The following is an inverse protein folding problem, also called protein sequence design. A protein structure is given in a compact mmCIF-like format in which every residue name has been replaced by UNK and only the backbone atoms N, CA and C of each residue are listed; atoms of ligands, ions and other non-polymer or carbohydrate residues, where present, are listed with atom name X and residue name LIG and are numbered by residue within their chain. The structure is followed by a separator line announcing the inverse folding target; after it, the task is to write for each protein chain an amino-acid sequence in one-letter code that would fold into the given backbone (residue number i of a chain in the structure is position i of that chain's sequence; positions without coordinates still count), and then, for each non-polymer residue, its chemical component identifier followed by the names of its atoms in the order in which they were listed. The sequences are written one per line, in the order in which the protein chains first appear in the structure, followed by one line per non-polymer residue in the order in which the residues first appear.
data_IF_778062240992
#
_entry.id   IF_778062240992
#
_cell.length_a   1.000
_cell.length_b   1.000
_cell.length_c   1.000
_cell.angle_alpha   90.00
_cell.angle_beta   90.00
_cell.angle_gamma   90.00
#
_symmetry.space_group_name_H-M   'P 1'
#
loop_
_entity.id
_entity.type
_entity.pdbx_description
1 polymer ?
#
# COMPACT_ATOMS: atom_id res chain seq x y z
N UNK A 1 37.96 5.88 -22.81
CA UNK A 1 37.07 6.97 -22.48
C UNK A 1 37.00 6.80 -21.26
N UNK A 2 37.39 7.01 -20.08
CA UNK A 2 37.45 6.64 -18.80
C UNK A 2 36.43 7.71 -18.25
N UNK A 3 35.21 7.47 -18.19
CA UNK A 3 34.50 8.76 -18.04
C UNK A 3 34.02 8.66 -16.12
N UNK A 4 34.79 8.98 -15.17
CA UNK A 4 34.94 9.24 -14.18
C UNK A 4 33.99 9.80 -13.45
N UNK A 5 32.74 9.65 -13.33
CA UNK A 5 31.50 10.32 -12.67
C UNK A 5 32.03 11.55 -11.57
N UNK A 6 32.06 12.58 -11.50
CA UNK A 6 32.33 13.43 -10.94
C UNK A 6 31.41 13.99 -9.63
N UNK A 7 30.99 13.14 -8.89
CA UNK A 7 30.02 13.34 -8.15
C UNK A 7 30.75 14.30 -6.56
N UNK A 8 30.46 15.44 -6.19
CA UNK A 8 31.45 16.15 -5.23
C UNK A 8 31.39 15.29 -3.55
N UNK A 9 31.85 15.13 -3.19
CA UNK A 9 31.78 14.27 -1.84
C UNK A 9 31.35 15.10 -0.56
N UNK A 10 30.03 15.37 -0.48
CA UNK A 10 29.18 16.38 0.45
C UNK A 10 27.83 16.45 0.32
N UNK A 11 27.10 15.14 0.32
CA UNK A 11 26.07 15.62 0.70
C UNK A 11 25.95 14.16 1.90
N UNK A 12 26.51 13.76 3.09
CA UNK A 12 26.61 13.08 3.75
C UNK A 12 26.76 13.84 5.39
N UNK A 13 26.10 14.82 5.68
CA UNK A 13 26.47 15.07 7.03
C UNK A 13 25.42 16.34 7.68
N UNK A 14 24.42 16.42 7.09
CA UNK A 14 23.20 17.03 8.00
C UNK A 14 21.97 16.14 7.76
N UNK A 15 21.98 15.01 8.79
CA UNK A 15 20.42 15.15 9.54
C UNK A 15 20.22 15.56 10.82
N UNK A 16 19.25 16.13 10.22
CA UNK A 16 18.59 17.24 11.13
C UNK A 16 17.65 16.14 11.36
N UNK A 17 17.64 15.69 12.87
CA UNK A 17 16.78 14.48 13.31
C UNK A 17 15.23 15.89 13.49
N UNK A 18 14.87 15.95 12.80
CA UNK A 18 13.18 16.86 13.10
C UNK A 18 12.58 15.48 13.19
N UNK A 19 12.45 14.97 14.56
CA UNK A 19 11.43 14.40 15.02
C UNK A 19 9.96 14.93 14.74
N UNK A 20 9.13 15.11 13.44
CA UNK A 20 7.68 15.10 13.52
C UNK A 20 7.02 14.05 14.20
N UNK A 21 6.61 14.53 15.46
CA UNK A 21 5.36 13.44 16.17
C UNK A 21 4.65 13.21 14.85
N UNK A 22 4.40 11.91 14.59
CA UNK A 22 3.54 11.58 13.72
C UNK A 22 2.08 12.11 13.91
N UNK A 23 1.33 13.13 12.90
CA UNK A 23 0.05 13.99 13.41
C UNK A 23 -0.97 12.87 12.93
N UNK A 24 -1.84 12.48 14.08
CA UNK A 24 -2.69 11.46 13.79
C UNK A 24 -3.93 12.19 13.06
N UNK A 25 -3.78 12.84 11.57
CA UNK A 25 -4.85 14.08 11.06
C UNK A 25 -5.63 12.80 10.23
N UNK A 26 -6.77 12.76 10.75
CA UNK A 26 -8.14 12.20 9.94
C UNK A 26 -8.24 12.70 8.79
N UNK A 27 -8.83 11.30 8.19
CA UNK A 27 -9.18 11.54 6.64
C UNK A 27 -10.31 12.70 6.52
N UNK A 28 -9.63 13.82 5.62
CA UNK A 28 -10.73 14.54 5.51
C UNK A 28 -12.17 14.58 4.75
N UNK A 29 -12.07 13.40 4.33
CA UNK A 29 -13.23 12.87 3.83
C UNK A 29 -14.18 12.07 4.94
N UNK A 30 -13.68 11.01 5.34
CA UNK A 30 -14.38 10.42 6.17
C UNK A 30 -14.09 10.34 7.94
N UNK A 31 -13.08 11.34 8.13
CA UNK A 31 -12.96 12.03 9.42
C UNK A 31 -11.94 10.54 10.34
N UNK A 32 -11.81 9.62 9.26
CA UNK A 32 -11.30 7.78 9.96
C UNK A 32 -9.92 8.57 10.17
N UNK A 33 -9.09 7.51 11.20
CA UNK A 33 -7.23 8.23 11.09
C UNK A 33 -6.59 7.19 10.31
N UNK A 34 -6.30 7.08 9.11
CA UNK A 34 -5.67 6.99 7.82
C UNK A 34 -4.01 6.49 8.72
N UNK A 35 -3.46 5.35 8.03
CA UNK A 35 -2.20 4.91 8.28
C UNK A 35 -1.11 5.86 7.69
N UNK A 36 0.32 6.13 7.86
CA UNK A 36 1.55 7.01 7.15
C UNK A 36 1.45 5.82 6.29
N UNK A 37 1.73 6.39 4.97
CA UNK A 37 2.69 6.13 3.99
C UNK A 37 3.94 6.65 3.38
N UNK A 38 5.37 6.13 3.23
CA UNK A 38 5.96 6.48 2.93
C UNK A 38 6.17 7.74 1.43
N UNK A 39 6.98 8.78 1.10
CA UNK A 39 6.40 8.98 -0.20
C UNK A 39 7.18 7.91 -1.29
N UNK A 40 8.32 7.15 -1.22
CA UNK A 40 8.36 6.61 -2.52
C UNK A 40 7.46 5.65 -3.11
N UNK A 41 6.76 5.06 -1.83
CA UNK A 41 5.26 4.04 -1.91
C UNK A 41 4.20 5.31 -2.56
N UNK A 42 3.95 6.40 -2.46
CA UNK A 42 3.15 7.26 -2.82
C UNK A 42 3.61 7.42 -4.41
N UNK A 43 4.62 7.83 -4.71
CA UNK A 43 5.20 8.20 -6.03
C UNK A 43 5.12 7.91 -6.47
N UNK A 44 5.41 5.81 -6.37
CA UNK A 44 5.29 4.83 -7.21
C UNK A 44 4.07 4.35 -7.44
N UNK A 45 3.30 4.50 -6.76
CA UNK A 45 1.16 3.83 -6.76
C UNK A 45 0.57 5.20 -7.76
N UNK A 46 1.06 6.46 -7.36
CA UNK A 46 0.26 7.68 -8.24
C UNK A 46 0.40 7.51 -10.09
N UNK A 47 -0.89 7.59 -10.51
CA UNK A 47 -1.07 7.97 -11.78
C UNK A 47 -1.47 9.45 -12.39
N UNK A 48 -0.71 10.55 -11.50
CA UNK A 48 -0.64 11.88 -11.66
C UNK A 48 1.03 12.44 -11.75
N UNK A 49 0.92 13.32 -12.34
CA UNK A 49 2.04 13.86 -12.93
C UNK A 49 3.20 14.09 -11.30
N UNK A 50 3.77 13.58 -11.27
CA UNK A 50 4.57 13.87 -9.87
C UNK A 50 5.20 15.39 -9.32
N UNK A 51 4.85 15.96 -10.41
CA UNK A 51 5.10 17.67 -10.10
C UNK A 51 3.93 18.18 -9.41
N UNK A 52 2.75 17.25 -8.90
CA UNK A 52 1.57 17.46 -8.62
C UNK A 52 1.63 17.77 -7.12
N UNK A 53 2.94 16.71 -6.80
CA UNK A 53 2.77 15.83 -5.30
C UNK A 53 3.78 16.96 -4.07
N UNK A 54 3.21 17.57 -3.15
CA UNK A 54 3.81 17.81 -2.66
C UNK A 54 4.93 17.20 -1.37
N UNK A 55 6.14 18.08 -1.10
CA UNK A 55 7.39 16.95 -0.26
C UNK A 55 6.60 16.71 1.65
N UNK A 56 5.57 16.71 1.53
CA UNK A 56 4.87 16.55 2.81
C UNK A 56 4.16 15.01 3.17
N UNK A 57 3.94 14.96 4.34
CA UNK A 57 3.38 13.17 4.88
C UNK A 57 2.39 13.38 4.09
N UNK A 58 2.02 11.99 3.93
CA UNK A 58 0.85 11.65 3.63
C UNK A 58 0.49 10.04 4.30
N UNK A 59 -1.08 9.78 3.79
CA UNK A 59 -2.03 8.67 4.45
C UNK A 59 -2.66 8.24 3.72
N UNK A 60 -2.77 7.17 4.27
CA UNK A 60 -3.91 5.70 3.54
C UNK A 60 -5.26 5.78 4.55
N UNK A 61 -6.08 6.13 3.72
CA UNK A 61 -7.39 6.12 4.18
C UNK A 61 -7.69 4.81 3.62
N UNK A 62 -7.85 3.52 4.72
CA UNK A 62 -8.42 2.25 4.53
C UNK A 62 -9.74 1.76 4.86
N UNK A 63 -10.71 2.80 4.70
CA UNK A 63 -12.14 3.09 5.24
C UNK A 63 -12.70 2.18 3.66
N UNK A 64 -13.25 1.32 3.42
CA UNK A 64 -13.84 1.15 2.26
C UNK A 64 -14.80 2.21 1.48
N UNK A 65 -15.78 2.48 2.27
CA UNK A 65 -16.70 3.40 1.42
C UNK A 65 -16.18 4.66 1.49
N UNK A 66 -14.97 5.20 1.78
CA UNK A 66 -14.19 6.55 1.57
C UNK A 66 -13.60 6.41 -0.16
N UNK A 67 -14.21 7.35 -0.72
CA UNK A 67 -13.36 7.64 -1.90
C UNK A 67 -12.18 7.99 -1.94
N UNK A 68 -11.40 8.90 -0.87
CA UNK A 68 -9.83 9.14 -0.91
C UNK A 68 -8.93 7.78 -0.58
N UNK A 69 -8.06 7.72 -0.99
CA UNK A 69 -7.12 6.74 -0.89
C UNK A 69 -6.23 6.64 -0.14
N UNK A 70 -5.14 7.99 -0.71
CA UNK A 70 -4.28 8.93 -0.24
C UNK A 70 -4.61 10.33 -0.01
N UNK A 71 -4.25 11.25 1.50
CA UNK A 71 -4.40 12.59 1.60
C UNK A 71 -3.38 13.07 2.58
N UNK A 72 -3.00 14.11 2.32
CA UNK A 72 -1.72 14.93 2.89
C UNK A 72 -2.24 15.22 4.51
N UNK A 73 -1.23 15.54 5.38
CA UNK A 73 -1.24 15.53 6.85
C UNK A 73 -2.27 16.94 7.31
N UNK A 74 -2.06 17.96 6.33
CA UNK A 74 -2.85 18.97 6.17
C UNK A 74 -3.99 19.14 5.40
N UNK A 75 -4.22 18.09 5.29
CA UNK A 75 -5.98 17.89 4.60
C UNK A 75 -6.07 18.72 3.02
N UNK A 76 -4.90 18.83 2.13
CA UNK A 76 -4.83 20.46 1.14
C UNK A 76 -4.48 19.21 0.19
N UNK A 77 -4.04 17.71 -0.36
CA UNK A 77 -3.83 17.30 -0.76
C UNK A 77 -5.19 15.62 -0.55
N UNK A 78 -5.85 15.30 -1.85
CA UNK A 78 -6.72 14.20 -1.48
C UNK A 78 -6.34 13.35 -3.19
N UNK A 79 -5.86 12.20 -2.77
CA UNK A 79 -6.05 11.22 -4.04
C UNK A 79 -6.78 9.95 -3.93
N UNK A 80 -7.50 9.88 -5.08
CA UNK A 80 -8.52 8.82 -5.43
C UNK A 80 -8.44 7.89 -5.89
N UNK A 81 -9.47 6.81 -6.05
CA UNK A 81 -8.77 5.58 -6.53
C UNK A 81 -8.44 5.32 -8.39
N UNK A 82 -9.23 6.97 -8.84
CA UNK A 82 -9.01 6.91 -10.65
C UNK A 82 -7.41 7.93 -10.54
N UNK A 83 -7.05 8.22 -9.47
CA UNK A 83 -5.12 8.73 -9.17
C UNK A 83 -4.34 7.77 -8.64
N UNK A 84 -4.61 6.75 -8.66
CA UNK A 84 -3.55 5.20 -8.09
C UNK A 84 -3.64 4.41 -9.05
N UNK A 85 -2.23 4.18 -10.01
CA UNK A 85 -2.25 2.88 -10.66
C UNK A 85 -2.86 1.77 -10.66
N UNK A 86 -3.19 0.80 -9.69
CA UNK A 86 -3.47 -0.27 -8.83
C UNK A 86 -4.81 0.11 -8.20
N UNK A 87 -5.76 -0.79 -8.80
CA UNK A 87 -7.17 -0.93 -7.31
C UNK A 87 -6.63 -1.50 -6.06
N UNK A 88 -7.60 -0.60 -5.61
CA UNK A 88 -7.01 -0.87 -4.05
C UNK A 88 -7.71 -1.65 -3.21
N UNK A 89 -7.21 -2.68 -2.44
CA UNK A 89 -8.04 -3.68 -1.70
C UNK A 89 -8.73 -3.25 -0.58
N UNK A 90 -8.59 -2.50 0.04
CA UNK A 90 -9.55 -1.80 1.47
C UNK A 90 -10.65 -1.42 0.98
N UNK A 91 -10.90 -0.90 -0.45
CA UNK A 91 -11.97 -0.11 -1.39
C UNK A 91 -12.69 -1.00 -2.01
N UNK A 92 -12.48 -1.82 -2.30
CA UNK A 92 -13.03 -2.94 -3.60
C UNK A 92 -12.85 -4.37 -2.88
N UNK A 93 -12.74 -4.80 -1.35
CA UNK A 93 -12.89 -5.72 -1.00
C UNK A 93 -13.63 -6.96 -1.23
N UNK A 94 -15.04 -7.01 -1.85
CA UNK A 94 -15.63 -7.56 -2.49
C UNK A 94 -15.87 -7.99 -4.08
N UNK A 95 -14.59 -7.40 -4.81
CA UNK A 95 -14.38 -7.69 -6.26
C UNK A 95 -13.36 -8.68 -6.63
N UNK A 96 -13.79 -9.47 -7.00
CA UNK A 96 -12.67 -11.05 -7.10
C UNK A 96 -11.64 -10.73 -7.79
N UNK A 97 -11.37 -9.58 -8.59
CA UNK A 97 -10.38 -9.11 -9.76
C UNK A 97 -9.55 -8.60 -8.88
N UNK A 98 -9.76 -7.90 -7.36
CA UNK A 98 -8.58 -6.39 -6.71
C UNK A 98 -7.66 -7.74 -6.53
N UNK A 99 -6.35 -7.61 -6.33
CA UNK A 99 -5.41 -8.10 -5.87
C UNK A 99 -5.20 -7.56 -3.79
N UNK A 100 -5.11 -9.07 -3.69
CA UNK A 100 -4.93 -8.65 -2.49
C UNK A 100 -3.46 -8.66 -1.61
N UNK A 101 -2.46 -9.25 -2.71
CA UNK A 101 -1.55 -9.72 -2.49
C UNK A 101 -0.60 -9.16 -3.96
N UNK A 102 -0.12 -7.77 -4.04
CA UNK A 102 0.46 -7.04 -5.03
C UNK A 102 1.96 -7.45 -5.50
N UNK A 103 2.61 -7.75 -4.40
CA UNK A 103 3.75 -8.72 -5.14
C UNK A 103 3.37 -10.22 -5.85
N UNK A 104 2.69 -11.14 -5.15
CA UNK A 104 2.89 -12.48 -5.53
C UNK A 104 1.21 -12.26 -6.60
N UNK A 105 0.79 -11.51 -7.22
CA UNK A 105 -0.29 -10.97 -7.74
C UNK A 105 -1.86 -12.18 -7.49
N UNK A 106 -1.69 -12.35 -5.75
CA UNK A 106 -2.78 -13.10 -5.48
C UNK A 106 -4.11 -11.94 -5.45
N UNK A 107 -5.64 -12.48 -6.24
CA UNK A 107 -7.02 -11.72 -5.98
C UNK A 107 -7.67 -12.52 -4.69
N UNK A 108 -8.75 -11.61 -4.63
CA UNK A 108 -9.99 -11.90 -3.54
C UNK A 108 -10.44 -13.45 -4.34
N UNK A 109 -10.82 -13.28 -5.57
CA UNK A 109 -11.23 -14.62 -6.45
C UNK A 109 -10.63 -16.00 -6.59
N UNK A 110 -8.76 -15.30 -6.77
CA UNK A 110 -8.32 -16.71 -6.84
C UNK A 110 -7.75 -17.48 -5.46
N UNK A 111 -8.13 -16.83 -4.10
CA UNK A 111 -8.05 -16.76 -2.64
C UNK A 111 -9.55 -17.85 -2.69
N UNK A 112 -10.99 -17.07 -2.78
CA UNK A 112 -12.37 -17.94 -3.07
C UNK A 112 -11.81 -19.29 -3.85
N UNK A 113 -11.61 -19.22 -4.83
CA UNK A 113 -11.33 -20.14 -5.77
C UNK A 113 -11.19 -21.41 -4.83
N UNK A 114 -9.50 -21.05 -4.74
CA UNK A 114 -8.71 -22.13 -3.95
C UNK A 114 -9.63 -22.28 -2.87
N UNK A 115 -10.66 -21.93 -1.54
CA UNK A 115 -11.00 -22.61 -0.74
C UNK A 115 -12.23 -22.91 -1.26
N UNK A 116 -12.82 -22.28 -2.33
CA UNK A 116 -14.03 -23.21 -2.53
C UNK A 116 -13.49 -24.89 -3.01
N UNK A 117 -12.74 -24.79 -3.48
CA UNK A 117 -12.52 -26.64 -3.97
C UNK A 117 -11.98 -27.35 -2.97
N UNK A 118 -11.40 -27.00 -1.64
CA UNK A 118 -10.05 -27.56 -0.79
C UNK A 118 -10.59 -27.05 0.88
N UNK A 119 -11.05 -26.37 0.76
CA UNK A 119 -11.64 -25.95 2.24
C UNK A 119 -10.48 -25.35 2.75
N UNK A 120 -9.63 -25.07 2.57
CA UNK A 120 -7.82 -23.90 2.83
C UNK A 120 -7.45 -23.27 2.07
N UNK A 121 -6.87 -22.35 2.47
CA UNK A 121 -6.21 -21.56 1.49
C UNK A 121 -4.47 -21.75 2.01
N UNK A 122 -3.87 -22.14 0.88
CA UNK A 122 -2.22 -22.29 0.68
C UNK A 122 -1.26 -20.49 0.70
N UNK A 123 -2.71 -19.70 0.22
CA UNK A 123 -1.79 -18.30 -0.05
C UNK A 123 -1.15 -17.73 0.93
N UNK A 124 -1.75 -17.90 2.23
CA UNK A 124 -1.15 -17.54 3.34
C UNK A 124 0.47 -18.25 3.03
N UNK A 125 0.64 -19.43 3.23
CA UNK A 125 1.80 -20.17 3.50
C UNK A 125 2.67 -19.69 2.19
N UNK A 126 2.53 -19.72 1.28
CA UNK A 126 3.05 -19.65 0.01
C UNK A 126 3.74 -17.82 -0.45
N UNK A 127 2.89 -16.88 0.33
CA UNK A 127 3.41 -15.50 0.15
C UNK A 127 4.03 -15.45 1.31
N UNK A 128 4.09 -16.09 2.65
CA UNK A 128 4.99 -16.21 3.42
C UNK A 128 6.36 -16.44 3.22
N UNK A 129 6.68 -18.01 2.56
CA UNK A 129 7.87 -18.47 1.92
C UNK A 129 8.10 -17.13 0.96
N UNK A 130 7.67 -16.72 0.27
CA UNK A 130 8.17 -15.58 -1.09
C UNK A 130 8.35 -14.21 -0.03
N UNK A 131 7.94 -13.85 1.24
CA UNK A 131 8.35 -13.12 1.73
C UNK A 131 9.88 -13.15 3.09
N UNK A 132 10.27 -14.45 3.49
CA UNK A 132 11.14 -15.06 3.64
C UNK A 132 12.32 -14.89 2.83
N UNK A 133 12.18 -15.20 1.83
CA UNK A 133 13.06 -15.45 0.63
C UNK A 133 13.38 -14.18 0.31
N UNK A 134 12.71 -12.63 0.50
CA UNK A 134 13.08 -11.63 -0.05
C UNK A 134 12.50 -11.38 -1.60
N UNK A 135 11.67 -12.00 -1.86
CA UNK A 135 10.55 -11.81 -3.12
C UNK A 135 9.84 -10.79 -3.38
N UNK A 136 9.50 -10.05 -2.48
CA UNK A 136 8.24 -8.95 -1.72
C UNK A 136 9.29 -7.45 -1.78
N UNK A 137 7.91 -6.36 -2.87
CA UNK A 137 8.16 -5.01 -2.38
C UNK A 137 6.87 -4.42 -1.87
N UNK A 138 6.51 -5.29 -0.86
CA UNK A 138 5.55 -4.25 -0.57
C UNK A 138 4.69 -2.36 -0.46
N UNK A 139 6.19 -2.01 0.17
CA UNK A 139 6.91 -0.87 -0.13
C UNK A 139 6.47 0.33 -1.08
N UNK A 140 6.71 -0.57 -2.21
CA UNK A 140 6.27 0.08 -3.32
C UNK A 140 5.06 -0.20 -4.45
N UNK A 141 4.77 -1.19 -4.40
CA UNK A 141 3.60 -2.42 -4.86
C UNK A 141 2.52 -2.30 -4.34
N UNK A 142 2.21 -2.25 -3.24
CA UNK A 142 0.76 -2.10 -2.12
C UNK A 142 0.62 -0.66 -1.89
N UNK A 143 -0.73 -0.24 -2.36
CA UNK A 143 -1.43 1.34 -1.73
C UNK A 143 -1.25 1.20 -0.41
N UNK A 144 -1.70 0.01 0.43
CA UNK A 144 -1.02 -0.05 1.73
C UNK A 144 0.12 0.83 2.31
N UNK A 145 1.31 0.76 1.87
CA UNK A 145 2.73 1.00 1.95
C UNK A 145 3.28 -0.54 3.05
N UNK A 146 2.31 -1.33 3.15
CA UNK A 146 2.56 -2.18 4.25
C UNK A 146 2.81 -3.34 3.55
N UNK A 147 3.24 -4.76 4.36
CA UNK A 147 3.03 -6.29 3.90
C UNK A 147 1.28 -6.95 4.06
N UNK A 148 1.39 -7.05 3.11
CA UNK A 148 0.14 -7.47 2.18
C UNK A 148 -0.74 -8.85 3.36
N UNK A 149 0.10 -9.65 4.36
CA UNK A 149 -0.13 -10.87 4.59
C UNK A 149 -1.27 -10.61 5.97
N UNK A 150 -1.41 -9.81 6.45
CA UNK A 150 -2.36 -9.27 7.39
C UNK A 150 -3.97 -9.19 6.59
N UNK A 151 -4.01 -8.98 5.43
CA UNK A 151 -5.54 -8.72 4.64
C UNK A 151 -5.44 -10.17 4.21
N UNK A 152 -4.25 -10.73 3.61
CA UNK A 152 -4.51 -12.38 3.06
C UNK A 152 -5.50 -13.06 4.20
N UNK A 153 -4.59 -13.20 5.40
CA UNK A 153 -4.75 -13.75 6.59
C UNK A 153 -6.65 -13.56 6.77
N UNK A 154 -6.74 -12.12 6.72
CA UNK A 154 -8.13 -11.35 6.75
C UNK A 154 -9.41 -12.12 5.45
N UNK A 155 -8.68 -12.19 4.86
CA UNK A 155 -9.81 -12.87 3.62
C UNK A 155 -10.17 -14.39 3.77
N UNK A 156 -8.92 -15.10 4.14
CA UNK A 156 -9.30 -16.86 4.43
C UNK A 156 -9.84 -16.80 5.50
N UNK A 157 -9.93 -15.83 7.16
CA UNK A 157 -10.48 -16.09 7.71
C UNK A 157 -11.90 -15.75 7.43
N UNK A 158 -12.42 -14.97 7.08
CA UNK A 158 -13.63 -14.69 6.36
C UNK A 158 -14.54 -15.73 5.69
N UNK A 159 -13.47 -16.71 4.82
CA UNK A 159 -14.32 -17.95 3.85
C UNK A 159 -14.36 -18.37 5.15
N UNK A 160 -13.29 -19.30 6.07
CA UNK A 160 -13.92 -20.10 6.98
C UNK A 160 -15.00 -19.94 7.84
N UNK A 161 -15.45 -18.58 8.31
CA UNK A 161 -16.59 -18.03 9.04
C UNK A 161 -17.77 -18.33 7.82
N UNK A 162 -17.96 -17.79 6.74
CA UNK A 162 -19.18 -17.67 6.18
C UNK A 162 -19.16 -19.26 5.49
N UNK A 163 -18.68 -20.41 5.20
CA UNK A 163 -18.56 -21.66 5.20
C UNK A 163 -19.07 -22.65 5.89
#
# INVERSE_FOLDING_TARGET
MNETCLCPPQAGAATCEWRVSPSRAPCPTCQKTGRSVDLPTLKALLAVPLTEVRPVEYRFCRTPDCPTVYYSIDGAQRFGENDVRERVYQKRQTDDDVFVCYCFRHTVGSIKEEFARTHTSTVVAAVTAGIEVGQCACEIRNPQGSCCLGNIRAVAQRLETEA
#
